data_IF_453854923515
#
_entry.id   IF_453854923515
#
_cell.length_a   1.000
_cell.length_b   1.000
_cell.length_c   1.000
_cell.angle_alpha   90.00
_cell.angle_beta   90.00
_cell.angle_gamma   90.00
#
_symmetry.space_group_name_H-M   'P 1'
#
loop_
_entity.id
_entity.type
_entity.pdbx_description
1 polymer ?
#
# COMPACT_ATOMS: atom_id res chain seq x y z
N UNK A 1 -8.05 -3.00 -5.22
CA UNK A 1 -9.21 -4.10 -6.01
C UNK A 1 -10.28 -5.04 -4.95
N UNK A 2 -9.97 -5.59 -4.19
CA UNK A 2 -10.94 -6.27 -3.36
C UNK A 2 -11.88 -5.03 -2.71
N UNK A 3 -11.64 -3.99 -2.10
CA UNK A 3 -12.08 -3.06 -1.54
C UNK A 3 -13.13 -2.18 -2.51
N UNK A 4 -12.83 -2.16 -4.11
CA UNK A 4 -13.29 -1.51 -4.69
C UNK A 4 -14.67 -2.44 -4.70
N UNK A 5 -14.47 -3.74 -5.30
CA UNK A 5 -15.51 -4.59 -5.56
C UNK A 5 -16.52 -5.06 -4.16
N UNK A 6 -16.41 -4.88 -3.14
CA UNK A 6 -17.10 -5.72 -2.29
C UNK A 6 -18.29 -4.31 -1.76
N UNK A 7 -19.69 -4.82 -1.44
CA UNK A 7 -20.48 -3.74 -1.34
C UNK A 7 -19.63 -3.05 -0.28
N UNK A 8 -20.07 -1.70 -0.38
CA UNK A 8 -19.48 -0.37 0.14
C UNK A 8 -20.21 -0.09 1.42
N UNK A 9 -20.69 -0.95 2.44
CA UNK A 9 -21.21 -1.15 3.58
C UNK A 9 -20.75 -2.58 4.59
N UNK A 10 -19.57 -3.40 3.84
CA UNK A 10 -18.72 -4.46 4.23
C UNK A 10 -18.07 -3.20 5.26
N UNK A 11 -17.72 -3.44 6.39
CA UNK A 11 -15.94 -2.96 7.05
C UNK A 11 -15.09 -4.03 6.79
N UNK A 12 -14.07 -3.10 6.36
CA UNK A 12 -13.09 -4.01 5.97
C UNK A 12 -12.15 -2.97 7.00
N UNK A 13 -10.99 -4.23 7.74
CA UNK A 13 -9.83 -3.89 8.14
C UNK A 13 -8.69 -4.84 8.08
N UNK A 14 -7.79 -4.01 7.61
CA UNK A 14 -6.59 -3.82 7.19
C UNK A 14 -5.15 -4.30 8.48
N UNK A 15 -5.02 -5.15 8.44
CA UNK A 15 -3.94 -5.57 9.60
C UNK A 15 -2.39 -5.53 9.11
N UNK A 16 -1.86 -4.09 8.92
CA UNK A 16 -0.86 -3.82 8.83
C UNK A 16 -0.35 -2.72 9.37
N UNK A 17 1.02 -2.72 9.74
CA UNK A 17 2.13 -1.58 10.38
C UNK A 17 2.27 -0.63 9.15
N UNK A 18 2.55 -1.51 7.76
CA UNK A 18 2.53 -0.76 6.59
C UNK A 18 1.55 0.57 6.49
N UNK A 19 2.42 2.29 6.27
CA UNK A 19 1.88 3.08 5.90
C UNK A 19 1.22 3.45 4.34
N UNK A 20 1.64 2.33 3.47
CA UNK A 20 0.96 2.45 1.92
C UNK A 20 -0.64 2.44 1.78
N UNK A 21 -1.19 1.81 2.71
CA UNK A 21 -2.99 1.18 2.69
C UNK A 21 -3.47 2.42 3.46
N UNK A 22 -2.80 3.37 3.95
CA UNK A 22 -3.46 5.23 4.42
C UNK A 22 -4.03 5.40 3.30
N UNK A 23 -3.91 5.49 2.04
CA UNK A 23 -4.26 5.77 0.61
C UNK A 23 -5.73 5.32 0.37
N UNK A 24 -6.48 4.09 1.17
CA UNK A 24 -7.25 3.38 1.54
C UNK A 24 -8.21 3.46 2.06
N UNK A 25 -7.71 4.89 2.70
CA UNK A 25 -8.99 5.06 4.17
C UNK A 25 -9.76 6.60 3.46
N UNK A 26 -9.67 7.24 2.24
CA UNK A 26 -10.71 7.66 1.35
C UNK A 26 -12.19 6.70 1.65
N UNK A 27 -12.26 5.39 1.27
CA UNK A 27 -12.90 4.56 1.44
C UNK A 27 -13.68 4.86 3.03
N UNK A 28 -15.19 4.92 3.32
CA UNK A 28 -15.04 5.38 4.47
C UNK A 28 -15.24 3.79 5.75
N UNK A 29 -15.40 2.56 5.30
CA UNK A 29 -15.62 1.45 5.63
C UNK A 29 -14.30 0.67 5.59
N UNK A 30 -13.24 2.07 5.44
CA UNK A 30 -11.92 0.67 5.36
C UNK A 30 -11.39 1.25 7.21
N UNK A 31 -10.65 0.42 7.72
CA UNK A 31 -10.19 0.95 9.08
C UNK A 31 -8.78 0.18 8.79
N UNK A 32 -7.27 0.58 9.54
CA UNK A 32 -5.93 -0.11 9.51
C UNK A 32 -5.64 0.18 10.85
N UNK A 33 -5.33 -1.63 11.22
CA UNK A 33 -4.73 -1.64 12.63
C UNK A 33 -3.30 -1.70 12.43
N UNK A 34 -2.21 -1.45 13.12
CA UNK A 34 -1.02 -1.90 13.34
C UNK A 34 -0.85 -2.74 14.17
N UNK A 35 -0.40 -4.11 13.94
CA UNK A 35 0.14 -4.77 15.13
C UNK A 35 1.23 -4.59 16.08
N UNK A 36 2.41 -3.72 15.51
CA UNK A 36 3.59 -3.52 15.64
C UNK A 36 3.52 -2.69 16.81
N UNK A 37 2.49 -1.17 16.33
CA UNK A 37 2.60 -0.15 17.00
C UNK A 37 1.22 -0.02 17.99
N UNK A 38 0.34 -1.18 18.19
CA UNK A 38 -0.79 -1.53 18.63
C UNK A 38 -1.60 -0.85 18.98
N UNK A 39 -1.81 0.17 17.69
CA UNK A 39 -2.93 1.63 17.53
C UNK A 39 -3.26 1.22 15.85
N UNK A 40 -4.62 1.56 15.77
CA UNK A 40 -5.09 2.30 14.85
C UNK A 40 -4.36 3.64 14.01
N UNK A 41 -3.87 3.31 12.51
CA UNK A 41 -3.52 4.31 12.11
C UNK A 41 -4.78 4.84 10.97
N UNK A 42 -4.71 6.15 11.72
CA UNK A 42 -5.75 6.91 10.83
C UNK A 42 -5.28 8.35 9.70
N UNK A 43 -5.43 9.07 8.69
CA UNK A 43 -5.47 10.39 8.15
C UNK A 43 -6.91 11.23 8.21
N UNK A 44 -6.06 11.73 8.21
CA UNK A 44 -7.74 13.05 7.92
C UNK A 44 -7.50 13.81 6.51
N UNK A 45 -6.72 13.60 5.89
CA UNK A 45 -6.22 13.85 4.45
C UNK A 45 -5.81 12.61 4.07
N UNK A 46 -6.06 11.56 3.21
CA UNK A 46 -6.00 10.26 2.45
C UNK A 46 -4.67 11.01 1.10
N UNK A 47 -5.47 11.80 0.32
CA UNK A 47 -5.06 12.36 -0.41
C UNK A 47 -3.69 12.89 -0.49
N UNK A 48 -4.01 14.21 0.40
CA UNK A 48 -2.38 14.83 0.92
C UNK A 48 -1.34 13.89 0.94
N UNK A 49 -1.68 12.84 1.88
CA UNK A 49 -0.92 11.79 1.84
C UNK A 49 0.16 10.79 1.25
N UNK A 50 -0.95 10.42 0.13
CA UNK A 50 -0.28 10.23 -1.00
C UNK A 50 0.38 11.18 -1.98
N UNK A 51 -0.05 12.34 -2.29
CA UNK A 51 0.77 13.23 -2.62
C UNK A 51 1.97 13.77 -2.58
N UNK A 52 2.10 13.36 -0.89
CA UNK A 52 3.14 13.40 -0.04
C UNK A 52 4.74 12.65 -0.92
N UNK A 53 3.72 11.22 -0.25
CA UNK A 53 4.55 10.11 -0.53
C UNK A 53 5.21 10.20 -1.79
N UNK A 54 4.37 10.65 -3.29
CA UNK A 54 4.74 10.68 -4.41
C UNK A 54 5.81 11.34 -5.04
N UNK A 55 6.13 12.39 -4.31
CA UNK A 55 7.13 13.74 -3.89
C UNK A 55 8.25 12.80 -3.79
N UNK A 56 8.07 12.07 -2.69
CA UNK A 56 8.89 12.25 -1.64
C UNK A 56 9.59 10.54 -2.15
N UNK A 57 9.40 9.79 -3.29
CA UNK A 57 8.90 8.45 -3.62
C UNK A 57 9.43 7.89 -2.08
N UNK A 58 9.39 6.26 -2.35
CA UNK A 58 9.21 5.20 -1.63
C UNK A 58 11.26 4.68 -1.79
N UNK A 59 11.92 4.56 -0.50
CA UNK A 59 13.05 4.29 -0.71
C UNK A 59 13.20 2.37 -0.46
N UNK A 60 12.10 1.99 0.39
CA UNK A 60 12.11 0.67 0.72
C UNK A 60 11.55 0.07 -0.97
N UNK A 61 10.88 0.48 -1.57
CA UNK A 61 10.73 -0.19 -2.81
C UNK A 61 11.43 0.33 -4.09
N UNK A 62 12.46 1.33 -3.76
CA UNK A 62 13.45 1.31 -4.91
C UNK A 62 13.11 2.81 -5.54
N UNK A 63 11.91 3.66 -5.79
CA UNK A 63 11.42 4.65 -5.80
C UNK A 63 11.86 6.15 -5.60
N UNK A 64 12.61 6.59 -6.63
CA UNK A 64 13.68 7.81 -5.93
C UNK A 64 12.61 8.92 -5.92
N UNK A 65 12.51 9.76 -4.83
CA UNK A 65 12.07 11.37 -5.33
C UNK A 65 11.53 11.70 -6.60
N UNK A 66 10.78 12.78 -6.46
CA UNK A 66 10.18 12.56 -8.08
C UNK A 66 11.83 14.21 -8.90
N UNK A 67 12.23 14.54 -8.09
CA UNK A 67 13.68 15.90 -8.82
C UNK A 67 14.61 14.85 -8.87
N UNK A 68 14.74 13.51 -8.52
CA UNK A 68 15.64 12.58 -8.91
C UNK A 68 15.64 11.25 -9.92
N UNK A 69 16.79 11.17 -10.84
CA UNK A 69 16.86 10.06 -11.89
C UNK A 69 16.32 8.53 -11.48
N UNK A 70 15.68 8.00 -12.45
CA UNK A 70 15.19 6.63 -12.00
C UNK A 70 16.64 5.42 -11.31
N UNK A 71 17.58 6.03 -11.93
CA UNK A 71 18.82 5.08 -12.05
C UNK A 71 19.54 5.74 -10.31
N UNK A 72 18.89 6.45 -9.46
CA UNK A 72 19.50 6.95 -8.69
C UNK A 72 20.36 5.97 -7.57
N UNK A 73 19.26 4.72 -7.21
CA UNK A 73 19.90 4.06 -5.99
C UNK A 73 20.45 2.58 -6.77
N UNK A 74 20.56 2.63 -8.06
CA UNK A 74 21.20 2.08 -9.06
C UNK A 74 23.41 2.10 -9.20
N UNK A 75 23.18 3.54 -9.26
CA UNK A 75 24.59 4.01 -9.35
C UNK A 75 24.98 4.58 -8.61
N UNK A 76 24.42 4.57 -7.32
CA UNK A 76 25.01 5.23 -5.90
C UNK A 76 24.50 6.61 -5.94
N UNK A 77 23.89 7.41 -6.61
CA UNK A 77 24.03 8.70 -6.63
C UNK A 77 23.04 8.94 -5.57
N UNK A 78 23.62 10.14 -4.79
CA UNK A 78 22.66 10.72 -4.05
C UNK A 78 21.17 11.36 -4.18
N UNK A 79 20.06 11.42 -4.04
CA UNK A 79 19.04 11.78 -4.13
C UNK A 79 18.98 13.49 -4.38
N UNK A 80 18.29 14.28 -5.36
CA UNK A 80 18.36 15.52 -5.05
C UNK A 80 17.72 15.63 -3.47
N UNK A 81 17.94 16.67 -2.90
CA UNK A 81 17.40 16.70 -1.50
C UNK A 81 15.90 17.99 -2.33
N UNK A 82 14.66 17.32 -1.10
CA UNK A 82 13.59 17.93 -1.30
C UNK A 82 12.76 18.51 -0.04
N UNK A 83 12.93 19.79 0.16
CA UNK A 83 12.14 20.41 1.64
C UNK A 83 11.08 20.08 1.93
N UNK A 84 10.86 20.10 3.37
CA UNK A 84 9.32 19.54 3.96
C UNK A 84 8.32 20.93 3.15
N UNK A 85 9.02 22.15 3.25
CA UNK A 85 7.96 23.25 3.15
C UNK A 85 7.70 23.43 1.63
N UNK A 86 8.49 22.87 0.77
CA UNK A 86 8.17 22.63 -0.89
C UNK A 86 7.53 21.32 -1.04
N UNK A 87 7.68 20.19 -0.16
CA UNK A 87 6.55 19.06 -0.28
C UNK A 87 5.06 19.56 0.41
N UNK A 88 4.91 20.50 1.52
CA UNK A 88 3.79 20.80 1.99
C UNK A 88 2.81 21.56 1.19
N UNK A 89 3.14 22.59 0.06
CA UNK A 89 2.74 23.22 -1.06
C UNK A 89 2.73 22.45 -1.95
N UNK A 90 3.52 21.60 -2.57
CA UNK A 90 3.22 20.83 -3.63
C UNK A 90 2.22 19.74 -3.68
N UNK A 91 2.24 19.45 -2.51
CA UNK A 91 0.96 18.53 -1.88
C UNK A 91 -0.38 18.91 -2.11
N UNK A 92 -0.63 19.99 -2.13
CA UNK A 92 -1.70 20.73 -2.18
C UNK A 92 -2.03 21.37 -3.84
N UNK A 93 -0.78 21.40 -4.34
CA UNK A 93 -0.98 21.60 -6.23
C UNK A 93 -1.40 20.74 -6.93
N UNK A 94 -1.46 20.98 -8.04
CA UNK A 94 -1.97 19.67 -9.52
C UNK A 94 -0.29 19.67 -9.99
N UNK A 95 0.31 18.46 -10.76
CA UNK A 95 1.77 18.91 -10.84
C UNK A 95 1.89 19.62 -12.16
N UNK A 96 1.23 19.59 -12.75
CA UNK A 96 1.37 20.80 -13.69
C UNK A 96 1.55 21.46 -13.64
N UNK A 97 1.46 22.19 -12.56
CA UNK A 97 1.55 23.48 -11.99
C UNK A 97 3.19 23.92 -11.56
N UNK A 98 3.72 22.91 -11.24
CA UNK A 98 5.03 23.07 -10.39
C UNK A 98 6.32 22.10 -10.93
N UNK A 99 5.81 20.84 -12.05
CA UNK A 99 6.45 20.18 -12.33
C UNK A 99 6.54 20.76 -13.75
N UNK A 100 7.76 20.43 -14.42
CA UNK A 100 8.05 20.68 -15.81
C UNK A 100 8.90 19.34 -17.01
N UNK A 101 8.93 19.14 -18.05
CA UNK A 101 9.37 18.17 -18.39
C UNK A 101 10.24 16.69 -17.61
N UNK A 102 11.45 16.58 -17.17
CA UNK A 102 11.50 15.75 -16.71
C UNK A 102 11.29 15.22 -15.47
N UNK A 103 11.09 16.84 -14.44
CA UNK A 103 10.42 16.23 -12.95
C UNK A 103 8.60 16.30 -13.15
N UNK A 104 8.13 16.13 -14.15
CA UNK A 104 6.96 16.26 -14.60
C UNK A 104 6.56 14.28 -15.05
N UNK A 105 7.68 13.56 -15.51
CA UNK A 105 7.82 12.25 -16.34
C UNK A 105 8.35 11.66 -14.64
N UNK A 106 9.27 11.77 -14.05
CA UNK A 106 9.01 11.43 -12.45
C UNK A 106 8.34 11.15 -11.53
N UNK A 107 7.64 12.62 -11.51
CA UNK A 107 6.10 12.36 -10.87
C UNK A 107 5.28 11.92 -11.26
N UNK A 108 4.86 11.32 -13.07
CA UNK A 108 4.15 10.42 -12.98
C UNK A 108 4.51 9.08 -12.99
N UNK A 109 5.91 8.60 -13.15
CA UNK A 109 6.87 7.39 -12.72
C UNK A 109 6.48 7.12 -11.26
N UNK A 110 6.74 7.99 -10.16
CA UNK A 110 5.79 7.61 -8.59
C UNK A 110 4.54 7.70 -8.37
N UNK A 111 4.08 8.38 -9.43
CA UNK A 111 2.34 8.15 -9.02
C UNK A 111 2.28 6.64 -9.88
N UNK A 112 2.74 6.19 -10.46
CA UNK A 112 2.02 5.03 -11.33
C UNK A 112 3.57 3.83 -10.07
N UNK A 113 3.72 3.93 -9.75
CA UNK A 113 4.64 3.01 -8.93
C UNK A 113 4.06 2.98 -7.56
N UNK A 114 3.47 4.10 -7.11
CA UNK A 114 2.94 4.04 -5.39
C UNK A 114 1.37 3.92 -5.70
N UNK A 115 0.68 4.84 -5.90
CA UNK A 115 -0.45 5.07 -6.33
C UNK A 115 -1.66 3.51 -6.66
N UNK A 116 -1.91 3.06 -5.54
CA UNK A 116 -2.88 1.83 -5.84
C UNK A 116 -4.09 1.21 -6.81
N UNK A 117 -4.58 2.78 -7.54
CA UNK A 117 -5.15 3.32 -8.41
C UNK A 117 -5.16 2.70 -9.55
N UNK A 118 -3.68 3.15 -9.68
CA UNK A 118 -2.82 3.00 -11.44
C UNK A 118 -2.79 1.54 -11.23
N UNK A 119 -2.77 0.14 -10.50
CA UNK A 119 -2.69 -0.54 -10.90
C UNK A 119 -3.32 -1.01 -12.03
N UNK A 120 -2.72 -1.80 -13.20
CA UNK A 120 -3.40 -2.19 -14.08
C UNK A 120 -4.94 -2.82 -14.43
N UNK A 121 -6.17 -2.77 -14.80
CA UNK A 121 -7.14 -3.15 -14.74
C UNK A 121 -6.82 -4.62 -15.51
N UNK A 122 -5.89 -5.52 -15.85
CA UNK A 122 -6.07 -6.79 -16.21
C UNK A 122 -5.56 -7.69 -15.30
N UNK A 123 -4.85 -6.45 -14.31
CA UNK A 123 -3.97 -7.29 -13.12
C UNK A 123 -5.34 -7.20 -11.92
N UNK A 124 -6.11 -5.93 -11.90
CA UNK A 124 -6.92 -6.17 -10.66
C UNK A 124 -8.15 -7.19 -11.25
N UNK A 125 -8.71 -7.42 -12.50
CA UNK A 125 -9.80 -8.64 -12.58
C UNK A 125 -8.94 -9.67 -12.10
N UNK A 126 -7.96 -9.86 -12.60
CA UNK A 126 -7.07 -11.21 -12.28
C UNK A 126 -6.89 -12.01 -10.53
N UNK A 127 -6.66 -10.70 -10.08
CA UNK A 127 -7.11 -10.74 -8.62
C UNK A 127 -7.86 -10.69 -8.21
N UNK A 128 -9.23 -10.71 -8.71
CA UNK A 128 -10.83 -11.00 -7.97
C UNK A 128 -11.10 -12.09 -8.30
N UNK A 129 -10.89 -12.45 -9.69
CA UNK A 129 -11.34 -13.78 -9.72
C UNK A 129 -10.58 -15.18 -9.10
N UNK A 130 -9.31 -15.03 -9.30
CA UNK A 130 -8.32 -15.38 -7.85
C UNK A 130 -8.58 -16.00 -6.62
N UNK A 131 -9.57 -14.11 -6.19
CA UNK A 131 -10.03 -14.25 -4.89
C UNK A 131 -11.25 -15.43 -4.81
N UNK A 132 -12.43 -14.72 -5.77
CA UNK A 132 -13.27 -15.32 -5.79
C UNK A 132 -13.68 -17.32 -6.21
N UNK A 133 -12.01 -17.51 -6.71
CA UNK A 133 -12.11 -18.94 -7.07
C UNK A 133 -11.31 -19.80 -5.89
N UNK A 134 -11.08 -19.12 -5.06
CA UNK A 134 -10.47 -19.71 -3.68
C UNK A 134 -11.48 -21.30 -2.70
N UNK A 135 -11.05 -22.06 -3.17
CA UNK A 135 -11.65 -22.95 -2.92
C UNK A 135 -11.89 -22.90 -0.89
N UNK A 136 -13.25 -23.52 -0.64
CA UNK A 136 -13.44 -23.25 1.02
C UNK A 136 -12.67 -24.65 1.71
N UNK A 137 -11.58 -24.18 2.27
CA UNK A 137 -10.40 -25.25 2.95
C UNK A 137 -11.32 -24.52 4.26
N UNK A 138 -12.56 -25.88 5.01
CA UNK A 138 -12.68 -26.14 6.06
C UNK A 138 -11.47 -26.50 7.48
N UNK A 139 -11.78 -26.12 8.64
CA UNK A 139 -11.08 -26.72 9.55
C UNK A 139 -10.12 -28.11 9.48
N UNK A 140 -10.54 -29.05 8.82
CA UNK A 140 -10.28 -30.43 8.88
C UNK A 140 -9.08 -31.21 8.35
N UNK A 141 -8.25 -29.88 7.87
CA UNK A 141 -6.86 -29.60 7.36
C UNK A 141 -5.97 -29.53 8.48
N UNK A 142 -6.23 -28.81 9.63
CA UNK A 142 -5.64 -27.91 10.52
C UNK A 142 -4.85 -29.01 11.30
N UNK A 143 -5.59 -29.78 11.87
CA UNK A 143 -5.18 -30.70 12.74
C UNK A 143 -4.01 -32.24 12.33
N UNK A 144 -4.40 -32.25 10.83
CA UNK A 144 -3.32 -33.12 9.71
C UNK A 144 -1.66 -32.65 9.54
N UNK A 145 -2.11 -31.22 9.46
CA UNK A 145 -0.98 -29.93 9.32
C UNK A 145 0.16 -29.59 10.27
N UNK A 146 -0.65 -29.85 12.01
CA UNK A 146 0.04 -29.70 12.45
C UNK A 146 0.44 -30.54 13.49
N UNK A 147 0.48 -31.86 13.12
CA UNK A 147 1.21 -33.15 13.23
C UNK A 147 1.96 -33.43 12.30
N UNK A 148 1.58 -33.48 11.03
CA UNK A 148 2.42 -33.54 9.96
C UNK A 148 3.92 -32.70 10.33
N UNK A 149 3.45 -31.63 11.06
CA UNK A 149 5.01 -29.80 11.23
C UNK A 149 5.44 -30.72 12.51
N UNK A 150 4.87 -30.94 13.97
CA UNK A 150 5.15 -31.25 14.65
C UNK A 150 4.83 -29.99 15.50
N UNK A 151 3.77 -29.31 15.24
CA UNK A 151 3.59 -28.13 16.27
C UNK A 151 2.55 -28.48 17.32
N UNK A 152 3.33 -29.05 18.23
CA UNK A 152 2.43 -29.23 19.22
C UNK A 152 2.24 -28.50 20.63
N UNK A 153 2.79 -26.76 20.78
CA UNK A 153 2.53 -26.22 21.18
C UNK A 153 1.37 -25.47 20.79
N UNK A 154 0.88 -25.41 19.02
CA UNK A 154 -0.19 -24.59 18.65
C UNK A 154 -1.32 -25.93 18.63
N UNK A 155 -1.23 -27.40 18.59
CA UNK A 155 -2.12 -27.96 19.00
C UNK A 155 -3.30 -27.39 19.77
N UNK A 156 -2.16 -27.28 20.80
CA UNK A 156 -3.13 -27.15 22.20
C UNK A 156 -4.40 -25.79 22.02
N UNK A 157 -3.95 -25.03 21.46
CA UNK A 157 -4.73 -23.86 20.53
C UNK A 157 -5.14 -23.70 19.67
N UNK A 158 -5.33 -24.71 18.81
CA UNK A 158 -5.99 -25.34 17.60
C UNK A 158 -7.22 -24.54 17.38
N UNK A 159 -8.22 -24.06 18.50
CA UNK A 159 -9.49 -23.63 18.28
C UNK A 159 -9.47 -21.97 17.95
N UNK A 160 -8.24 -21.86 18.28
CA UNK A 160 -8.29 -20.07 18.00
C UNK A 160 -7.83 -19.73 16.52
N UNK A 161 -7.45 -20.57 15.68
CA UNK A 161 -7.06 -20.53 14.39
C UNK A 161 -8.00 -20.64 13.41
#
# INVERSE_FOLDING_TARGET
>A
TLILNKDKEEPVLILSSDKDFIQLQKYKNVNQYSPLKKNFLDTNNPETFLREHILRGDVSDGVPNFLSSDDTFVTDKRQTPLSKKKVSVWSELEPDVFCQGEQLRNYRRNEMLIDLTKIPEWLQDKIVIEYDRQPEVGRTKLFNYFVKHKLKNLMEHINEF
#
